data_IF_552996633721
#
_entry.id   IF_552996633721
#
_cell.length_a   1.000
_cell.length_b   1.000
_cell.length_c   1.000
_cell.angle_alpha   90.00
_cell.angle_beta   90.00
_cell.angle_gamma   90.00
#
_symmetry.space_group_name_H-M   'P 1'
#
loop_
_entity.id
_entity.type
_entity.pdbx_description
1 polymer ?
#
# COMPACT_ATOMS: atom_id res chain seq x y z
N UNK A 1 15.08 -17.17 25.46
CA UNK A 1 15.18 -17.62 24.30
C UNK A 1 14.00 -17.72 24.11
N UNK A 2 13.66 -16.84 22.53
CA UNK A 2 14.48 -15.00 22.60
C UNK A 2 13.12 -14.53 22.71
N UNK A 3 12.20 -14.11 23.65
CA UNK A 3 11.51 -13.10 23.59
C UNK A 3 12.17 -11.80 23.93
N UNK A 4 13.77 -11.17 23.06
CA UNK A 4 14.47 -9.92 23.45
C UNK A 4 13.47 -9.43 22.30
N UNK A 5 12.68 -8.18 23.63
CA UNK A 5 12.91 -7.07 23.08
C UNK A 5 12.32 -7.04 21.90
N UNK A 6 10.87 -6.89 21.13
CA UNK A 6 10.57 -5.92 20.23
C UNK A 6 10.98 -3.99 20.13
N UNK A 7 12.42 -4.26 19.91
CA UNK A 7 12.70 -2.77 20.32
C UNK A 7 12.39 -1.81 20.02
N UNK A 8 11.66 -1.25 21.00
CA UNK A 8 10.43 -0.70 20.99
C UNK A 8 10.63 0.44 20.31
N UNK A 9 9.65 0.33 18.96
CA UNK A 9 9.85 1.12 17.77
C UNK A 9 8.98 2.37 18.29
N UNK A 10 10.07 3.82 18.54
CA UNK A 10 10.08 4.78 18.45
C UNK A 10 8.19 5.01 18.24
N UNK A 11 7.22 5.33 19.51
CA UNK A 11 5.97 5.15 19.42
C UNK A 11 4.99 6.01 17.77
N UNK A 12 5.53 6.56 17.39
CA UNK A 12 5.40 6.72 15.68
C UNK A 12 5.78 6.34 15.09
N UNK A 13 7.00 5.36 14.80
CA UNK A 13 7.02 4.16 13.75
C UNK A 13 6.21 3.34 13.78
N UNK A 14 5.90 2.67 14.90
CA UNK A 14 4.90 2.07 15.30
C UNK A 14 3.31 1.76 15.15
N UNK A 15 3.32 3.30 15.53
CA UNK A 15 2.01 3.95 14.98
C UNK A 15 1.26 4.07 13.31
N UNK A 16 2.45 4.83 12.40
CA UNK A 16 2.45 4.86 11.08
C UNK A 16 2.56 3.46 10.64
N UNK A 17 3.36 2.07 11.08
CA UNK A 17 3.43 0.92 10.63
C UNK A 17 1.69 0.15 11.03
N UNK A 18 1.30 0.92 11.87
CA UNK A 18 -0.16 0.04 11.93
C UNK A 18 -0.91 0.44 11.06
N UNK A 19 -1.29 1.86 10.55
CA UNK A 19 -2.36 2.36 9.73
C UNK A 19 -1.46 2.06 8.19
N UNK A 20 -0.01 1.34 8.25
CA UNK A 20 0.04 0.81 6.71
C UNK A 20 -0.65 -0.26 6.53
N UNK A 21 -0.27 -0.90 7.52
CA UNK A 21 -1.29 -2.81 7.66
C UNK A 21 -2.80 -2.28 7.61
N UNK A 22 -3.37 -1.14 7.95
CA UNK A 22 -4.74 -1.20 7.78
C UNK A 22 -4.64 -0.50 6.58
N UNK A 23 -4.43 0.23 5.82
CA UNK A 23 -4.35 0.70 4.15
C UNK A 23 -4.14 -0.69 3.56
N UNK A 24 -2.75 -1.68 3.92
CA UNK A 24 -2.84 -2.84 2.89
C UNK A 24 -4.21 -3.46 2.78
N UNK A 25 -4.73 -3.88 3.81
CA UNK A 25 -6.04 -4.48 3.74
C UNK A 25 -7.10 -3.76 3.39
N UNK A 26 -7.43 -2.56 3.57
CA UNK A 26 -8.30 -1.86 2.47
C UNK A 26 -8.03 -2.33 1.16
N UNK A 27 -6.69 -2.05 0.79
CA UNK A 27 -6.56 -2.51 -1.16
C UNK A 27 -6.99 -3.91 -1.15
N UNK A 28 -6.48 -4.58 -0.23
CA UNK A 28 -6.92 -6.21 -0.28
C UNK A 28 -8.48 -6.20 -0.37
N UNK A 29 -9.38 -5.67 0.12
CA UNK A 29 -10.80 -5.38 0.35
C UNK A 29 -11.31 -5.05 -1.19
N UNK A 30 -10.93 -4.21 -1.41
CA UNK A 30 -10.76 -3.05 -2.53
C UNK A 30 -10.57 -3.99 -3.81
N UNK A 31 -9.83 -4.53 -3.86
CA UNK A 31 -9.56 -5.60 -5.39
C UNK A 31 -10.04 -6.80 -5.21
N UNK A 32 -10.57 -7.27 -3.92
CA UNK A 32 -12.00 -8.33 -4.11
C UNK A 32 -13.41 -7.75 -4.46
N UNK A 33 -13.28 -6.25 -4.40
CA UNK A 33 -14.48 -5.69 -4.70
C UNK A 33 -14.35 -5.55 -5.95
N UNK A 34 -13.34 -5.41 -6.51
CA UNK A 34 -13.35 -5.01 -8.05
C UNK A 34 -13.66 -6.37 -8.96
N UNK A 35 -13.08 -7.34 -8.31
CA UNK A 35 -13.33 -8.36 -8.96
C UNK A 35 -14.77 -9.40 -8.88
N UNK A 36 -15.67 -9.07 -7.17
CA UNK A 36 -16.60 -9.76 -7.44
C UNK A 36 -17.76 -8.27 -7.81
N UNK A 37 -17.62 -6.83 -8.26
CA UNK A 37 -18.31 -6.34 -9.39
C UNK A 37 -18.45 -6.64 -10.62
N UNK A 38 -17.01 -7.26 -11.09
CA UNK A 38 -16.87 -7.30 -12.51
C UNK A 38 -16.20 -5.93 -12.94
N UNK A 39 -15.70 -5.19 -12.52
CA UNK A 39 -14.90 -3.73 -12.41
C UNK A 39 -14.08 -4.27 -13.38
N UNK A 40 -12.75 -5.07 -13.19
CA UNK A 40 -11.27 -5.28 -13.50
C UNK A 40 -11.09 -5.06 -15.03
N UNK A 41 -12.26 -4.51 -15.30
CA UNK A 41 -11.32 -4.08 -16.75
C UNK A 41 -11.92 -2.48 -17.47
N UNK A 42 -12.81 -1.74 -16.13
CA UNK A 42 -13.29 -0.30 -16.19
C UNK A 42 -11.98 0.45 -16.63
N UNK A 43 -11.21 0.66 -16.97
CA UNK A 43 -9.71 1.27 -17.09
C UNK A 43 -9.06 1.10 -17.94
N UNK A 44 -9.13 -0.20 -18.58
CA UNK A 44 -8.52 -0.45 -19.48
C UNK A 44 -6.89 -1.23 -19.54
N UNK A 45 -5.92 -0.87 -20.15
CA UNK A 45 -4.32 -1.23 -20.04
C UNK A 45 -3.44 -0.04 -20.16
N UNK A 46 -4.28 1.36 -19.28
CA UNK A 46 -3.62 2.60 -19.60
C UNK A 46 -3.23 2.65 -18.13
N UNK A 47 -1.75 2.58 -17.60
CA UNK A 47 -1.51 2.79 -16.48
C UNK A 47 -0.63 3.61 -16.39
N UNK A 48 -0.59 5.05 -15.91
CA UNK A 48 -1.35 5.22 -14.47
C UNK A 48 -2.77 6.16 -15.01
N UNK A 49 -2.68 6.28 -15.30
CA UNK A 49 -4.22 7.35 -16.26
C UNK A 49 -5.36 6.02 -16.79
N UNK A 50 -6.07 6.29 -15.91
CA UNK A 50 -7.32 5.54 -16.66
C UNK A 50 -8.13 6.36 -17.95
N UNK A 51 -7.97 5.43 -18.86
CA UNK A 51 -8.45 5.91 -20.35
C UNK A 51 -7.48 7.54 -20.74
N UNK A 52 -6.08 7.61 -20.27
CA UNK A 52 -5.51 8.77 -20.14
C UNK A 52 -6.08 10.10 -19.81
N UNK A 53 -6.94 10.04 -18.75
CA UNK A 53 -7.65 11.54 -17.84
C UNK A 53 -7.49 10.90 -16.47
N UNK A 54 -6.97 12.03 -15.83
CA UNK A 54 -7.19 11.83 -14.11
C UNK A 54 -8.29 12.01 -13.68
N UNK A 55 -9.36 12.81 -14.33
CA UNK A 55 -10.69 13.01 -14.05
C UNK A 55 -11.44 12.71 -15.57
N UNK A 56 -12.25 11.74 -14.95
CA UNK A 56 -13.33 11.17 -16.06
C UNK A 56 -14.63 12.36 -16.89
N UNK A 57 -14.66 12.34 -17.71
CA UNK A 57 -15.76 13.46 -18.35
C UNK A 57 -16.95 13.19 -18.04
N UNK A 58 -17.26 10.92 -18.27
CA UNK A 58 -18.25 10.56 -17.93
C UNK A 58 -18.01 9.39 -17.22
N UNK A 59 -17.85 9.43 -16.00
CA UNK A 59 -17.47 7.97 -15.55
C UNK A 59 -18.64 7.04 -15.26
N UNK A 60 -18.18 6.00 -15.57
CA UNK A 60 -19.17 4.41 -15.36
C UNK A 60 -18.74 4.21 -13.80
N UNK A 61 -19.82 3.47 -13.36
CA UNK A 61 -19.22 2.86 -12.03
C UNK A 61 -18.43 1.57 -11.93
N UNK A 62 -17.98 1.38 -13.22
CA UNK A 62 -17.05 -0.02 -13.15
C UNK A 62 -15.44 0.90 -13.09
N UNK A 63 -15.40 2.16 -13.76
CA UNK A 63 -14.23 2.96 -14.17
C UNK A 63 -14.19 3.81 -12.97
N UNK A 64 -15.37 3.97 -12.07
CA UNK A 64 -14.72 4.51 -10.70
C UNK A 64 -14.31 3.87 -10.05
N UNK A 65 -14.84 2.51 -9.61
CA UNK A 65 -14.12 1.64 -9.26
C UNK A 65 -12.77 0.76 -9.26
N UNK A 66 -12.45 1.01 -10.36
CA UNK A 66 -11.68 0.23 -10.69
C UNK A 66 -10.03 1.56 -10.62
N UNK A 67 -10.59 3.11 -10.54
CA UNK A 67 -9.80 3.66 -10.80
C UNK A 67 -9.37 4.08 -9.16
N UNK A 68 -10.81 4.35 -8.18
CA UNK A 68 -10.10 4.47 -7.22
C UNK A 68 -9.12 3.12 -6.06
N UNK A 69 -9.43 1.85 -6.54
CA UNK A 69 -8.62 0.81 -6.29
C UNK A 69 -6.69 0.79 -6.82
N UNK A 70 -7.19 1.42 -8.50
CA UNK A 70 -5.52 1.96 -8.20
C UNK A 70 -4.75 2.68 -7.82
N UNK A 71 -5.72 4.02 -7.84
CA UNK A 71 -5.03 4.88 -6.64
C UNK A 71 -4.67 4.53 -5.30
N UNK A 72 -5.85 3.84 -4.74
CA UNK A 72 -5.32 3.35 -3.74
C UNK A 72 -4.13 2.45 -3.22
N UNK A 73 -3.93 1.06 -4.68
CA UNK A 73 -2.60 1.04 -4.70
C UNK A 73 -1.35 1.87 -4.84
N UNK A 74 -1.09 3.00 -5.49
CA UNK A 74 -0.03 3.48 -5.32
C UNK A 74 0.01 4.58 -4.08
N UNK A 75 -0.52 4.48 -3.32
CA UNK A 75 -0.95 5.37 -2.07
C UNK A 75 -0.41 4.19 -1.09
N UNK A 76 -0.78 3.04 -0.83
CA UNK A 76 -0.23 2.22 -0.41
C UNK A 76 1.66 2.15 -0.56
N UNK A 77 1.90 1.85 -2.17
CA UNK A 77 3.07 1.80 -2.09
C UNK A 77 4.20 2.65 -1.71
N UNK A 78 3.64 4.14 -1.88
CA UNK A 78 4.36 5.34 -1.05
C UNK A 78 4.51 5.11 -0.30
N UNK A 79 3.49 4.62 0.70
CA UNK A 79 3.29 4.67 2.40
C UNK A 79 4.44 3.71 2.83
N UNK A 80 4.57 2.32 1.92
CA UNK A 80 5.49 1.25 2.10
C UNK A 80 6.75 1.64 1.93
N UNK A 81 7.53 2.34 1.31
CA UNK A 81 8.54 3.10 0.63
C UNK A 81 8.83 4.17 1.52
N UNK A 82 7.86 5.10 2.59
CA UNK A 82 8.15 6.55 3.12
C UNK A 82 8.42 5.25 4.57
N UNK A 83 7.80 4.32 4.96
CA UNK A 83 7.72 3.49 5.82
C UNK A 83 9.41 2.61 6.17
N UNK A 84 9.91 2.26 4.92
CA UNK A 84 11.15 1.75 4.48
C UNK A 84 12.07 2.89 4.44
N UNK A 85 12.00 4.45 4.42
CA UNK A 85 12.82 5.10 4.19
C UNK A 85 12.89 5.47 5.98
N UNK A 86 11.99 5.60 6.91
CA UNK A 86 12.25 6.15 7.90
C UNK A 86 12.69 5.03 9.11
N UNK A 87 12.49 3.86 8.75
CA UNK A 87 12.61 2.29 8.98
C UNK A 87 14.40 2.16 9.13
N UNK A 88 14.93 2.91 7.80
CA UNK A 88 16.70 2.99 7.76
C UNK A 88 16.93 3.62 8.50
N UNK A 89 16.40 5.25 8.51
CA UNK A 89 16.72 6.06 9.04
C UNK A 89 16.98 6.08 10.84
N UNK A 90 15.74 5.68 11.28
CA UNK A 90 15.42 5.53 12.45
C UNK A 90 16.17 4.44 13.73
N UNK A 91 16.59 3.07 13.06
CA UNK A 91 16.83 1.84 13.61
C UNK A 91 18.20 1.67 13.16
N UNK A 92 19.42 1.15 14.55
CA UNK A 92 20.55 0.71 13.76
C UNK A 92 21.12 -0.56 13.24
N UNK A 93 21.88 -0.34 12.28
CA UNK A 93 22.44 -1.66 11.06
C UNK A 93 21.99 -2.88 12.24
N UNK A 94 21.10 -3.81 11.43
CA UNK A 94 20.90 -5.48 11.96
C UNK A 94 19.58 -5.55 12.81
N UNK A 95 18.76 -4.30 12.80
CA UNK A 95 17.88 -4.62 13.75
C UNK A 95 16.93 -5.11 12.34
N UNK A 96 15.77 -6.04 13.26
CA UNK A 96 14.81 -7.06 12.45
C UNK A 96 13.41 -5.93 12.16
N UNK A 97 13.64 -4.73 12.57
CA UNK A 97 12.54 -3.90 11.37
C UNK A 97 12.98 -3.47 10.40
N UNK A 98 14.39 -3.58 10.03
CA UNK A 98 14.46 -3.23 8.66
C UNK A 98 14.35 -4.33 7.62
N UNK A 99 14.48 -5.79 8.35
CA UNK A 99 14.86 -6.56 7.61
C UNK A 99 12.89 -6.82 7.33
N UNK A 100 11.89 -6.75 8.50
CA UNK A 100 10.73 -6.99 7.86
C UNK A 100 9.99 -5.57 6.54
N UNK A 101 10.64 -4.23 7.16
CA UNK A 101 10.66 -3.44 5.90
C UNK A 101 10.85 -3.97 4.98
N UNK A 102 12.01 -4.25 4.16
CA UNK A 102 12.81 -4.78 3.57
C UNK A 102 11.84 -5.42 2.32
N UNK A 103 11.56 -6.77 3.09
CA UNK A 103 10.77 -8.33 2.86
C UNK A 103 9.34 -8.08 2.62
N UNK A 104 8.63 -6.62 3.31
CA UNK A 104 7.82 -6.19 3.00
C UNK A 104 7.40 -5.31 1.35
N UNK A 105 8.21 -4.30 1.74
CA UNK A 105 8.62 -3.67 0.19
C UNK A 105 8.72 -5.03 -1.34
N UNK A 106 9.76 -6.10 -1.37
CA UNK A 106 10.11 -6.65 -2.01
C UNK A 106 8.82 -7.32 -2.30
N UNK A 107 8.14 -7.69 -1.05
CA UNK A 107 6.57 -8.65 -1.58
C UNK A 107 5.51 -7.60 -1.87
N UNK A 108 5.99 -6.74 -1.97
CA UNK A 108 4.40 -5.28 -2.57
C UNK A 108 4.64 -5.09 -4.05
N UNK A 109 6.29 -4.97 -4.89
CA UNK A 109 6.42 -4.62 -5.75
C UNK A 109 6.70 -6.24 -6.79
#
# INVERSE_FOLDING_TARGET
MSLQKAAAAPRNIAGFAWIVVAFNVAVAIGGAFVRATGSGAGCGNHWPLCNGQVVMGTPSMATVIEFVHRSMTGIDAAMVLGLLAWTFRAFPKRHAARLGAVLSTVFMF
#
